data_IF_066036702914
#
_entry.id   IF_066036702914
#
_cell.length_a   1.000
_cell.length_b   1.000
_cell.length_c   1.000
_cell.angle_alpha   90.00
_cell.angle_beta   90.00
_cell.angle_gamma   90.00
#
_symmetry.space_group_name_H-M   'P 1'
#
loop_
_entity.id
_entity.type
_entity.pdbx_description
1 polymer ?
#
# COMPACT_ATOMS: atom_id res chain seq x y z
N UNK A 1 -29.21 -44.15 -46.85
CA UNK A 1 -29.67 -44.56 -45.35
C UNK A 1 -28.72 -44.48 -44.17
N UNK A 2 -27.41 -44.39 -44.57
CA UNK A 2 -26.22 -44.81 -44.17
C UNK A 2 -25.84 -43.15 -43.48
N UNK A 3 -25.87 -42.17 -44.66
CA UNK A 3 -25.46 -40.87 -44.77
C UNK A 3 -26.08 -40.16 -44.07
N UNK A 4 -27.82 -40.17 -43.59
CA UNK A 4 -28.14 -39.22 -42.05
C UNK A 4 -27.89 -40.09 -41.09
N UNK A 5 -27.55 -41.17 -40.88
CA UNK A 5 -26.61 -42.07 -39.73
C UNK A 5 -25.42 -41.39 -38.84
N UNK A 6 -24.57 -41.10 -39.56
CA UNK A 6 -23.51 -40.48 -39.95
C UNK A 6 -23.54 -38.61 -39.18
N UNK A 7 -24.75 -38.41 -40.24
CA UNK A 7 -24.61 -36.55 -39.86
C UNK A 7 -25.24 -37.03 -38.33
N UNK A 8 -26.44 -37.55 -37.78
CA UNK A 8 -27.06 -37.41 -36.94
C UNK A 8 -26.08 -38.04 -35.38
N UNK A 9 -25.08 -38.67 -35.80
CA UNK A 9 -24.27 -39.16 -34.74
C UNK A 9 -22.91 -37.79 -34.36
N UNK A 10 -22.84 -36.94 -35.43
CA UNK A 10 -22.22 -35.86 -35.44
C UNK A 10 -22.52 -34.52 -35.00
N UNK A 11 -24.10 -34.68 -35.23
CA UNK A 11 -24.66 -33.76 -34.51
C UNK A 11 -24.71 -33.95 -32.83
N UNK A 12 -25.06 -34.66 -32.38
CA UNK A 12 -25.13 -35.37 -31.33
C UNK A 12 -23.84 -34.87 -30.19
N UNK A 13 -22.46 -35.30 -31.38
CA UNK A 13 -21.31 -35.25 -30.52
C UNK A 13 -21.06 -33.77 -30.36
N UNK A 14 -21.13 -33.18 -31.49
CA UNK A 14 -21.37 -31.87 -31.20
C UNK A 14 -22.34 -30.71 -30.17
N UNK A 15 -23.11 -31.45 -29.84
CA UNK A 15 -24.49 -31.05 -28.83
C UNK A 15 -23.95 -31.56 -27.48
N UNK A 16 -23.04 -32.21 -27.65
CA UNK A 16 -22.50 -33.13 -25.97
C UNK A 16 -21.21 -31.97 -26.00
N UNK A 17 -20.73 -31.85 -26.92
CA UNK A 17 -19.31 -31.19 -27.05
C UNK A 17 -19.81 -29.86 -26.54
N UNK A 18 -20.96 -28.88 -26.64
CA UNK A 18 -21.39 -27.58 -26.78
C UNK A 18 -21.71 -27.72 -25.09
N UNK A 19 -22.67 -28.26 -24.92
CA UNK A 19 -23.09 -28.55 -23.35
C UNK A 19 -21.93 -28.77 -22.02
N UNK A 20 -20.92 -29.42 -22.84
CA UNK A 20 -19.23 -29.21 -21.77
C UNK A 20 -19.20 -27.33 -21.39
N UNK A 21 -19.06 -27.12 -22.63
CA UNK A 21 -18.30 -25.89 -22.81
C UNK A 21 -19.04 -24.71 -22.11
N UNK A 22 -20.47 -24.68 -21.86
CA UNK A 22 -21.25 -23.89 -21.48
C UNK A 22 -21.07 -24.04 -19.58
N UNK A 23 -20.93 -25.20 -19.34
CA UNK A 23 -20.72 -25.61 -17.50
C UNK A 23 -19.77 -25.08 -16.89
N UNK A 24 -19.65 -23.89 -16.80
CA UNK A 24 -17.81 -23.31 -15.85
C UNK A 24 -18.54 -21.85 -16.55
N UNK A 25 -19.68 -20.59 -15.89
CA UNK A 25 -19.11 -19.40 -15.42
C UNK A 25 -20.30 -19.93 -14.13
N UNK A 26 -19.65 -20.28 -13.20
CA UNK A 26 -19.78 -19.81 -11.37
C UNK A 26 -18.99 -18.69 -10.79
N UNK A 27 -19.23 -17.41 -11.01
CA UNK A 27 -18.97 -16.39 -10.38
C UNK A 27 -20.30 -15.78 -9.36
N UNK A 28 -20.41 -16.50 -8.30
CA UNK A 28 -20.98 -15.80 -7.28
C UNK A 28 -20.40 -14.77 -7.09
N UNK A 29 -20.43 -13.59 -7.15
CA UNK A 29 -19.78 -12.49 -6.41
C UNK A 29 -20.70 -12.31 -5.38
N UNK A 30 -20.35 -12.98 -3.72
CA UNK A 30 -20.73 -12.90 -2.76
C UNK A 30 -20.46 -11.85 -2.00
N UNK A 31 -20.94 -10.62 -1.97
CA UNK A 31 -21.25 -9.06 -1.98
C UNK A 31 -21.78 -9.78 0.04
N UNK A 32 -20.61 -9.48 0.77
CA UNK A 32 -21.00 -9.93 2.02
C UNK A 32 -21.07 -8.36 2.72
N UNK A 33 -22.56 -8.21 3.20
CA UNK A 33 -23.22 -7.05 3.94
C UNK A 33 -22.19 -7.61 4.88
N UNK A 34 -21.29 -6.52 5.30
CA UNK A 34 -20.07 -6.17 6.01
C UNK A 34 -21.29 -5.02 6.88
N UNK A 35 -21.88 -5.48 8.08
CA UNK A 35 -22.54 -4.34 8.88
C UNK A 35 -21.62 -3.33 9.12
N UNK A 36 -21.42 -2.08 8.63
CA UNK A 36 -20.55 -1.00 8.82
C UNK A 36 -20.75 -0.73 10.03
N UNK A 37 -19.95 -0.88 10.82
CA UNK A 37 -18.90 -0.41 12.50
C UNK A 37 -19.04 1.45 12.18
N UNK A 38 -19.85 1.80 12.56
CA UNK A 38 -20.23 3.21 12.92
C UNK A 38 -19.30 3.22 13.46
N UNK A 39 -18.13 4.89 13.44
CA UNK A 39 -17.06 4.86 14.31
C UNK A 39 -15.65 4.92 13.55
N UNK A 40 -15.80 4.07 12.75
CA UNK A 40 -14.11 4.02 11.80
C UNK A 40 -13.86 5.24 10.53
N UNK A 41 -13.38 6.54 10.39
CA UNK A 41 -13.10 7.29 9.44
C UNK A 41 -12.74 6.92 8.61
N UNK A 42 -12.55 6.94 7.90
CA UNK A 42 -11.98 6.10 6.49
C UNK A 42 -11.79 6.90 5.61
N UNK A 43 -10.52 7.42 5.06
CA UNK A 43 -10.10 8.08 3.63
C UNK A 43 -10.00 7.82 2.43
N UNK A 44 -9.53 8.19 1.59
CA UNK A 44 -9.46 7.64 0.18
C UNK A 44 -8.27 7.13 0.33
N UNK A 45 -7.53 5.33 -0.10
CA UNK A 45 -6.53 4.81 -0.62
C UNK A 45 -5.80 5.66 -1.74
N UNK A 46 -6.02 6.80 -1.99
CA UNK A 46 -5.32 7.70 -3.13
C UNK A 46 -5.72 9.05 -2.93
N UNK A 47 -4.46 9.82 -2.78
CA UNK A 47 -4.76 11.43 -2.55
C UNK A 47 -4.09 12.00 -3.40
N UNK A 48 -3.92 13.44 -3.88
CA UNK A 48 -3.81 14.10 -4.25
C UNK A 48 -1.69 14.17 -3.60
N UNK A 49 -0.98 14.28 -4.17
CA UNK A 49 0.17 14.16 -4.19
C UNK A 49 0.70 15.64 -4.84
N UNK A 50 1.36 16.08 -3.48
CA UNK A 50 2.01 17.39 -3.68
C UNK A 50 3.69 17.06 -4.71
N UNK A 51 4.14 18.09 -5.11
CA UNK A 51 5.50 18.15 -5.82
C UNK A 51 6.55 17.59 -4.84
N UNK A 52 7.30 16.87 -4.80
CA UNK A 52 8.75 16.89 -4.39
C UNK A 52 9.09 17.83 -4.41
N UNK A 53 9.47 18.04 -2.64
CA UNK A 53 10.47 18.40 -2.11
C UNK A 53 11.90 18.27 -2.16
N UNK A 54 12.43 18.26 -3.01
CA UNK A 54 14.31 18.30 -3.41
C UNK A 54 14.98 18.15 -2.23
N UNK A 55 15.06 19.08 -1.63
CA UNK A 55 15.96 19.20 -0.16
C UNK A 55 15.46 18.02 0.81
N UNK A 56 14.22 18.19 0.90
CA UNK A 56 13.81 16.76 2.15
C UNK A 56 13.31 15.58 1.62
N UNK A 57 13.51 15.37 0.13
CA UNK A 57 12.87 14.13 -0.28
C UNK A 57 11.47 13.50 0.23
N UNK A 58 10.89 14.15 0.24
CA UNK A 58 9.37 13.72 0.88
C UNK A 58 8.35 14.41 -0.20
N UNK A 59 7.30 14.54 0.03
CA UNK A 59 5.87 14.85 -0.83
C UNK A 59 4.73 14.78 -0.30
N UNK A 60 3.48 15.42 0.09
CA UNK A 60 2.81 15.38 1.08
C UNK A 60 1.56 14.58 0.27
N UNK A 61 0.96 13.78 0.82
CA UNK A 61 -0.09 13.13 0.44
C UNK A 61 -1.88 13.38 0.72
N UNK A 62 -2.42 13.85 0.54
CA UNK A 62 -3.60 14.34 1.02
C UNK A 62 -4.89 13.73 0.16
N UNK A 63 -4.93 12.75 1.48
CA UNK A 63 -6.65 11.66 1.86
C UNK A 63 -7.87 12.92 2.17
N UNK A 64 -8.75 12.50 1.07
CA UNK A 64 -10.15 12.90 1.91
C UNK A 64 -10.71 11.36 2.47
N UNK A 65 -11.89 12.46 3.40
CA UNK A 65 -12.38 11.31 3.86
C UNK A 65 -13.74 10.75 3.23
N UNK A 66 -13.63 9.40 2.76
CA UNK A 66 -14.71 8.27 1.80
C UNK A 66 -16.10 8.47 2.44
N UNK A 67 -15.88 8.05 4.25
CA UNK A 67 -16.84 7.48 5.18
C UNK A 67 -16.64 7.49 6.39
N UNK A 68 -17.30 8.19 7.06
CA UNK A 68 -17.55 8.87 8.30
C UNK A 68 -18.02 10.08 9.21
N UNK A 69 -18.77 10.33 10.44
CA UNK A 69 -19.27 11.50 10.35
C UNK A 69 -18.75 12.79 10.23
N UNK A 70 -19.47 13.24 9.28
CA UNK A 70 -18.34 14.85 8.89
C UNK A 70 -17.70 15.51 10.52
N UNK A 71 -18.79 15.82 11.52
CA UNK A 71 -18.44 15.91 12.71
C UNK A 71 -17.57 15.75 13.48
N UNK A 72 -17.40 14.39 13.37
CA UNK A 72 -16.03 13.88 14.40
C UNK A 72 -14.86 13.27 13.36
N UNK A 73 -14.73 13.56 12.36
CA UNK A 73 -14.00 13.15 11.26
C UNK A 73 -13.41 14.00 10.74
N UNK A 74 -12.06 14.49 10.69
CA UNK A 74 -11.81 15.44 9.73
C UNK A 74 -11.50 15.19 8.21
N UNK A 75 -12.28 16.76 7.42
CA UNK A 75 -12.21 15.94 6.24
C UNK A 75 -11.55 15.70 5.24
N UNK A 76 -10.24 15.89 5.56
CA UNK A 76 -9.04 15.38 4.68
C UNK A 76 -8.08 15.07 6.22
N UNK A 77 -6.95 14.18 5.71
CA UNK A 77 -5.54 14.58 6.09
C UNK A 77 -4.56 14.25 5.29
N UNK A 78 -3.37 14.84 5.94
CA UNK A 78 -2.26 15.36 4.95
C UNK A 78 -1.17 13.93 5.63
N UNK A 79 -0.85 12.94 4.33
CA UNK A 79 0.44 12.05 5.20
C UNK A 79 1.69 12.32 4.16
N UNK A 80 3.30 12.22 5.01
CA UNK A 80 4.48 12.59 4.18
C UNK A 80 4.61 11.39 4.11
N UNK A 81 5.05 11.14 2.36
CA UNK A 81 5.52 9.85 2.08
C UNK A 81 6.98 10.55 1.42
N UNK A 82 8.24 9.58 1.53
CA UNK A 82 9.30 10.02 0.64
C UNK A 82 8.52 9.36 -0.81
N UNK A 83 9.71 10.85 -1.21
CA UNK A 83 9.89 10.61 -2.97
C UNK A 83 10.08 9.16 -3.12
N UNK A 84 9.76 8.25 -3.51
CA UNK A 84 9.94 6.77 -4.19
C UNK A 84 9.76 7.61 -5.73
N UNK A 85 10.76 8.15 -6.17
CA UNK A 85 10.62 8.50 -7.62
C UNK A 85 10.89 7.02 -7.96
N UNK A 86 10.15 6.53 -9.13
CA UNK A 86 10.12 4.96 -9.62
C UNK A 86 10.63 5.30 -10.79
N UNK A 87 11.20 6.61 -11.30
CA UNK A 87 12.54 7.37 -12.19
C UNK A 87 13.86 6.85 -11.38
N UNK A 88 14.20 7.26 -10.12
CA UNK A 88 14.99 7.04 -9.43
C UNK A 88 15.25 5.52 -9.13
N UNK A 89 14.40 4.40 -9.41
CA UNK A 89 14.62 3.30 -8.86
C UNK A 89 15.75 2.30 -9.30
N UNK A 90 16.21 3.03 -10.28
CA UNK A 90 17.79 2.16 -10.60
C UNK A 90 18.59 3.08 -10.15
N UNK A 91 18.77 4.20 -8.74
CA UNK A 91 20.12 4.50 -8.79
C UNK A 91 20.52 3.64 -7.60
N UNK A 92 21.61 2.81 -8.02
CA UNK A 92 22.22 1.81 -7.52
C UNK A 92 22.35 1.86 -5.64
N UNK A 93 22.03 1.74 -4.79
CA UNK A 93 21.52 1.27 -4.18
C UNK A 93 22.99 1.04 -3.84
N UNK A 94 23.74 2.20 -3.03
CA UNK A 94 25.05 2.22 -2.26
C UNK A 94 25.07 1.23 -1.67
N UNK A 95 25.22 0.58 -1.41
CA UNK A 95 26.26 -0.37 -0.42
C UNK A 95 26.91 -0.33 0.50
N UNK A 96 27.16 -0.95 1.86
CA UNK A 96 28.21 -0.58 2.76
C UNK A 96 27.83 0.93 3.14
N UNK A 97 26.10 1.77 3.12
CA UNK A 97 26.18 2.86 4.07
C UNK A 97 25.42 2.59 5.38
N UNK A 98 26.54 2.60 6.55
CA UNK A 98 25.76 2.31 7.63
C UNK A 98 25.78 4.05 8.59
N UNK A 99 24.68 3.85 9.00
CA UNK A 99 24.41 5.12 10.21
C UNK A 99 24.19 5.37 11.53
N UNK A 100 24.48 6.16 12.20
CA UNK A 100 24.46 5.81 13.46
C UNK A 100 23.03 6.03 14.37
N UNK A 101 22.31 4.98 14.66
CA UNK A 101 21.17 4.87 15.35
C UNK A 101 21.02 5.39 16.86
N UNK A 102 22.24 5.06 17.36
CA UNK A 102 22.20 5.30 19.01
C UNK A 102 22.60 6.42 19.45
N UNK A 103 23.53 7.37 18.52
CA UNK A 103 23.78 8.48 18.90
C UNK A 103 22.67 9.81 17.89
N UNK A 104 21.29 9.36 17.86
CA UNK A 104 20.65 10.77 17.65
C UNK A 104 19.07 10.22 17.88
N UNK A 105 18.60 11.10 18.54
CA UNK A 105 17.28 11.17 18.96
C UNK A 105 15.87 11.38 17.85
N UNK A 106 15.35 10.67 18.09
CA UNK A 106 13.85 11.47 17.66
C UNK A 106 13.09 12.58 17.87
N UNK A 107 12.69 13.12 17.55
CA UNK A 107 12.48 14.82 17.74
C UNK A 107 10.92 14.23 18.13
N UNK A 108 10.30 15.20 18.82
CA UNK A 108 8.96 15.15 19.53
C UNK A 108 7.98 15.09 17.69
N UNK A 109 6.90 14.33 18.64
CA UNK A 109 5.71 14.23 17.96
C UNK A 109 5.13 15.59 16.97
N UNK A 110 5.17 16.06 15.96
CA UNK A 110 4.81 16.62 15.25
C UNK A 110 3.05 16.09 15.29
N UNK A 111 1.99 17.45 16.00
CA UNK A 111 0.80 17.24 16.79
C UNK A 111 0.01 17.38 15.17
N UNK A 112 0.31 17.79 14.06
CA UNK A 112 -0.58 18.25 13.33
C UNK A 112 -0.24 17.23 12.14
N UNK A 113 0.60 16.39 12.03
CA UNK A 113 1.08 15.63 10.95
C UNK A 113 1.62 14.10 11.92
N UNK A 114 1.36 14.04 13.22
CA UNK A 114 1.40 12.59 14.07
C UNK A 114 2.55 11.53 13.49
N UNK A 115 3.84 12.62 13.19
CA UNK A 115 5.10 12.24 12.78
C UNK A 115 6.12 12.69 13.74
N UNK A 116 7.37 11.90 13.67
CA UNK A 116 8.20 12.47 13.99
C UNK A 116 9.78 11.84 13.17
N UNK A 117 10.73 12.41 13.64
CA UNK A 117 11.83 12.52 12.52
C UNK A 117 12.89 11.68 13.28
N UNK A 118 14.25 11.44 12.58
CA UNK A 118 15.10 10.65 13.23
C UNK A 118 16.35 10.83 12.40
N UNK A 119 17.44 11.78 12.41
CA UNK A 119 18.07 12.49 11.75
C UNK A 119 19.53 11.20 12.16
N UNK A 120 19.82 10.50 11.31
CA UNK A 120 21.01 10.05 11.61
C UNK A 120 22.33 10.01 10.78
N UNK A 121 23.45 10.24 11.42
CA UNK A 121 25.04 10.94 10.62
C UNK A 121 25.31 9.39 10.24
N UNK A 122 26.35 9.68 9.38
CA UNK A 122 27.34 8.64 8.67
C UNK A 122 28.45 7.94 9.55
N UNK A 123 27.96 6.61 9.50
CA UNK A 123 29.26 6.02 10.65
C UNK A 123 31.04 5.94 9.47
N UNK A 124 31.51 6.40 10.45
CA UNK A 124 33.47 5.86 9.99
C UNK A 124 32.83 4.85 9.33
N UNK A 125 33.77 4.78 8.24
CA UNK A 125 34.05 3.50 7.14
C UNK A 125 32.93 3.01 6.65
N UNK A 126 31.95 3.61 5.90
CA UNK A 126 30.97 3.72 5.55
C UNK A 126 31.64 4.04 4.26
N UNK A 127 30.81 3.19 2.70
CA UNK A 127 31.15 4.03 1.32
C UNK A 127 31.42 5.72 1.73
N UNK A 128 31.95 5.84 0.68
CA UNK A 128 32.53 7.77 0.93
C UNK A 128 31.29 8.59 -0.27
N UNK A 129 30.53 7.60 -0.81
CA UNK A 129 29.60 7.75 -1.90
C UNK A 129 28.28 7.46 -1.24
N UNK A 130 27.91 7.62 0.60
CA UNK A 130 26.95 7.82 0.99
C UNK A 130 26.69 8.60 1.72
N UNK A 131 24.99 9.78 1.72
CA UNK A 131 25.00 10.74 2.04
C UNK A 131 25.73 10.86 3.45
N UNK A 132 26.14 11.93 4.07
CA UNK A 132 26.75 12.17 5.11
C UNK A 132 25.46 12.09 6.54
N UNK A 133 24.39 11.90 6.14
CA UNK A 133 22.88 11.89 6.64
C UNK A 133 22.12 11.73 6.02
N UNK A 134 21.10 10.84 7.15
CA UNK A 134 19.78 10.36 6.65
C UNK A 134 18.68 10.37 7.73
N UNK A 135 17.57 11.32 6.86
CA UNK A 135 16.96 10.79 7.94
C UNK A 135 15.73 9.50 7.84
N UNK A 136 14.58 9.39 8.68
CA UNK A 136 13.79 7.93 9.06
C UNK A 136 12.56 9.19 9.69
N UNK A 137 11.76 8.82 9.31
CA UNK A 137 10.06 9.45 9.45
C UNK A 137 9.72 8.05 10.05
N UNK A 138 8.82 8.28 11.21
CA UNK A 138 7.77 6.68 11.89
C UNK A 138 6.62 7.51 12.05
N UNK A 139 5.55 7.26 12.13
CA UNK A 139 3.95 8.11 13.19
C UNK A 139 4.38 7.59 14.47
N UNK A 140 4.53 8.44 15.26
CA UNK A 140 4.19 8.71 16.49
C UNK A 140 3.51 7.28 17.49
N UNK A 141 2.02 6.88 16.78
CA UNK A 141 1.96 6.08 16.48
C UNK A 141 0.87 5.53 18.43
N UNK A 142 -0.64 5.95 18.11
CA UNK A 142 -1.74 5.62 18.63
C UNK A 142 -2.37 4.72 17.91
N UNK A 143 -1.49 3.54 17.70
CA UNK A 143 -2.39 2.15 17.63
C UNK A 143 -1.78 1.01 18.14
N UNK A 144 -2.85 1.13 19.17
CA UNK A 144 -2.53 -0.68 20.07
C UNK A 144 -1.77 -1.55 19.21
N UNK A 145 -0.43 -2.07 18.97
CA UNK A 145 0.17 -3.44 19.25
C UNK A 145 -0.68 -4.32 19.26
N UNK A 146 -1.81 -4.76 18.05
CA UNK A 146 -1.81 -5.67 17.74
C UNK A 146 -1.26 -7.14 18.51
N UNK A 147 -1.57 -7.84 19.42
CA UNK A 147 -1.17 -8.97 19.66
C UNK A 147 -0.07 -9.53 19.26
N UNK A 148 1.52 -9.45 19.48
CA UNK A 148 2.01 -10.57 18.66
C UNK A 148 1.23 -11.49 18.86
N UNK A 149 0.73 -12.45 17.69
CA UNK A 149 0.46 -14.03 17.97
C UNK A 149 1.71 -14.54 18.55
N UNK A 150 1.57 -15.59 19.27
CA UNK A 150 2.50 -16.35 19.68
C UNK A 150 3.09 -17.35 18.38
N UNK A 151 4.13 -17.61 18.07
CA UNK A 151 4.08 -18.82 16.78
C UNK A 151 3.93 -19.79 17.92
N UNK A 152 3.02 -20.97 17.35
CA UNK A 152 2.63 -22.16 17.70
C UNK A 152 3.84 -22.91 16.75
#
# INVERSE_FOLDING_TARGET
>A
MKQFSILCVLLLVMVVLLSVFLGSTEAKKNKGNRKVKAGVCKYDRKGSESPCNTTTNAMTITLNLRKGDPASCAPSKTVSKSCNDKSQTKKKKVKGCKYERRGSDWTECDATTNERTKVMKLKAGSNPECPETRSKIKSCGNKQKGSRRPKK
#
